data_IF_541266269229
#
_entry.id   IF_541266269229
#
_cell.length_a   1.000
_cell.length_b   1.000
_cell.length_c   1.000
_cell.angle_alpha   90.00
_cell.angle_beta   90.00
_cell.angle_gamma   90.00
#
_symmetry.space_group_name_H-M   'P 1'
#
loop_
_entity.id
_entity.type
_entity.pdbx_description
1 polymer ?
#
# COMPACT_ATOMS: atom_id res chain seq x y z
N UNK A 1 15.96 -10.75 -15.99
CA UNK A 1 16.12 -9.54 -15.57
C UNK A 1 15.52 -9.29 -13.97
N UNK A 2 15.77 -8.26 -12.91
CA UNK A 2 15.10 -8.35 -11.56
C UNK A 2 14.13 -6.91 -11.58
N UNK A 3 13.14 -7.13 -11.40
CA UNK A 3 12.25 -5.90 -11.71
C UNK A 3 11.99 -5.04 -9.84
N UNK A 4 11.61 -4.35 -9.62
CA UNK A 4 11.50 -4.34 -7.99
C UNK A 4 10.54 -2.82 -7.94
N UNK A 5 9.51 -3.24 -7.36
CA UNK A 5 8.61 -2.14 -7.51
C UNK A 5 8.22 -1.60 -5.67
N UNK A 6 8.48 -0.55 -6.02
CA UNK A 6 7.86 0.44 -4.22
C UNK A 6 6.55 0.31 -4.29
N UNK A 7 6.00 0.24 -3.47
CA UNK A 7 4.55 0.44 -3.39
C UNK A 7 3.49 -0.70 -3.74
N UNK A 8 2.42 -0.96 -3.05
CA UNK A 8 1.57 -2.37 -3.18
C UNK A 8 0.28 -1.82 -3.87
N UNK A 9 0.39 -0.40 -4.16
CA UNK A 9 -1.22 0.07 -4.46
C UNK A 9 -1.34 -0.18 -6.31
N UNK A 10 -2.34 0.14 -6.75
CA UNK A 10 -2.89 -0.01 -8.13
C UNK A 10 -1.95 0.56 -8.80
N UNK A 11 -0.98 1.68 -8.93
CA UNK A 11 -0.11 1.76 -9.95
C UNK A 11 0.73 0.55 -9.99
N UNK A 12 1.19 -0.59 -8.72
CA UNK A 12 2.13 -1.39 -8.63
C UNK A 12 1.20 -2.48 -9.55
N UNK A 13 0.40 -2.67 -9.16
CA UNK A 13 -0.45 -3.45 -10.26
C UNK A 13 -0.21 -3.13 -11.98
N UNK A 14 -0.68 -1.81 -12.06
CA UNK A 14 -0.83 -1.68 -13.80
C UNK A 14 1.53 -2.14 -13.77
N UNK A 15 2.14 -1.53 -13.03
CA UNK A 15 3.66 -2.17 -13.91
C UNK A 15 3.73 -3.29 -13.44
N UNK A 16 3.04 -4.06 -13.04
CA UNK A 16 3.38 -5.96 -13.10
C UNK A 16 2.44 -6.17 -14.84
N UNK A 17 1.29 -6.05 -14.72
CA UNK A 17 1.12 -5.69 -16.08
C UNK A 17 1.54 -5.96 -17.53
N UNK A 18 2.13 -4.46 -17.09
CA UNK A 18 2.93 -3.88 -17.99
C UNK A 18 4.56 -4.63 -18.25
N UNK A 19 4.74 -4.88 -16.95
CA UNK A 19 6.09 -5.85 -16.67
C UNK A 19 5.84 -7.04 -17.95
N UNK A 20 4.73 -7.76 -17.30
CA UNK A 20 4.47 -9.07 -18.14
C UNK A 20 3.80 -9.44 -19.36
N UNK A 21 3.39 -8.16 -19.74
CA UNK A 21 3.15 -7.74 -21.61
C UNK A 21 4.28 -7.99 -22.13
N UNK A 22 5.73 -7.81 -21.77
CA UNK A 22 7.10 -7.87 -22.19
C UNK A 22 8.04 -8.56 -21.93
N UNK A 23 8.30 -8.88 -20.58
CA UNK A 23 8.97 -10.13 -19.82
C UNK A 23 8.05 -10.92 -19.04
N UNK A 24 8.20 -12.38 -19.61
CA UNK A 24 7.91 -13.53 -19.10
C UNK A 24 8.26 -13.63 -17.75
N UNK A 25 9.77 -13.46 -17.91
CA UNK A 25 10.78 -14.62 -17.13
C UNK A 25 11.02 -13.32 -15.73
N UNK A 26 11.05 -12.72 -16.12
CA UNK A 26 12.05 -11.50 -15.03
C UNK A 26 11.03 -11.78 -13.88
N UNK A 27 12.26 -11.96 -12.81
CA UNK A 27 11.87 -11.98 -11.36
C UNK A 27 11.26 -10.53 -11.15
N UNK A 28 9.86 -10.48 -10.26
CA UNK A 28 9.20 -9.46 -9.93
C UNK A 28 9.06 -9.32 -8.73
N UNK A 29 9.88 -8.36 -7.73
CA UNK A 29 9.26 -8.31 -6.53
C UNK A 29 8.78 -6.88 -5.74
N UNK A 30 7.50 -7.03 -5.30
CA UNK A 30 6.55 -5.93 -4.75
C UNK A 30 7.19 -5.60 -3.51
N UNK A 31 7.71 -4.19 -2.89
CA UNK A 31 7.91 -3.71 -1.47
C UNK A 31 6.73 -3.20 -1.11
N UNK A 32 5.70 -3.56 -0.22
CA UNK A 32 4.66 -2.46 0.26
C UNK A 32 4.79 -2.77 1.76
N UNK A 33 4.13 -1.52 2.80
CA UNK A 33 4.50 -1.79 3.81
C UNK A 33 2.94 -2.01 4.65
N UNK A 34 1.96 -1.98 3.36
CA UNK A 34 0.47 -2.38 4.14
C UNK A 34 0.50 -3.91 3.44
N UNK A 35 0.09 -4.74 4.85
CA UNK A 35 -0.17 -6.39 4.31
C UNK A 35 -1.37 -6.48 3.28
N UNK A 36 -1.72 -6.07 3.14
CA UNK A 36 -3.63 -6.23 1.87
C UNK A 36 -2.74 -6.00 0.73
N UNK A 37 -3.70 -6.91 -0.17
CA UNK A 37 -3.28 -6.84 -1.80
C UNK A 37 -3.73 -5.54 -2.06
N UNK A 38 -3.38 -4.92 -3.29
CA UNK A 38 -3.45 -3.96 -3.91
C UNK A 38 -4.93 -3.80 -4.03
N UNK A 39 -5.86 -2.35 -3.57
CA UNK A 39 -6.89 -2.12 -3.00
C UNK A 39 -7.42 -0.84 -3.96
N UNK A 40 -8.72 -0.15 -4.41
CA UNK A 40 -9.13 0.81 -4.59
C UNK A 40 -9.66 1.63 -3.22
N UNK A 41 -8.49 2.59 -3.17
CA UNK A 41 -8.79 3.69 -2.10
C UNK A 41 -9.94 4.31 -1.80
N UNK A 42 -10.52 4.87 -2.76
CA UNK A 42 -12.04 6.00 -3.07
C UNK A 42 -12.73 4.40 -2.78
N UNK A 43 -12.76 3.43 -2.17
CA UNK A 43 -13.87 2.45 -2.12
C UNK A 43 -14.02 2.16 -0.56
N UNK A 44 -12.75 2.36 0.09
CA UNK A 44 -12.92 2.75 2.12
C UNK A 44 -13.84 3.25 2.13
N UNK A 45 -14.36 4.78 1.67
CA UNK A 45 -15.50 4.95 2.51
C UNK A 45 -16.91 3.87 2.26
N UNK A 46 -16.94 3.65 1.35
CA UNK A 46 -18.09 2.52 1.07
C UNK A 46 -18.17 1.43 1.63
N UNK A 47 -16.73 0.81 2.35
CA UNK A 47 -16.52 -0.57 3.12
C UNK A 47 -17.02 0.37 4.24
N UNK A 48 -16.55 1.05 4.96
CA UNK A 48 -17.04 2.09 6.22
C UNK A 48 -18.41 2.45 6.20
N UNK A 49 -19.00 2.65 5.15
CA UNK A 49 -20.42 2.50 5.06
C UNK A 49 -21.28 2.15 5.18
N UNK A 50 -20.64 0.49 5.23
CA UNK A 50 -21.48 -0.69 4.51
C UNK A 50 -21.92 -0.83 3.39
N UNK A 51 -21.74 -0.10 2.56
CA UNK A 51 -21.87 -0.16 0.86
C UNK A 51 -21.53 -1.17 0.27
N UNK A 52 -20.60 -1.27 0.63
CA UNK A 52 -19.29 -2.63 -0.41
C UNK A 52 -18.39 -3.41 1.16
N UNK A 53 -18.56 -4.83 0.44
CA UNK A 53 -17.98 -5.73 1.16
C UNK A 53 -16.38 -5.57 1.18
N UNK A 54 -15.57 -5.75 1.84
CA UNK A 54 -13.99 -5.71 2.07
C UNK A 54 -13.86 -6.30 0.09
N UNK A 55 -13.98 -7.65 0.22
CA UNK A 55 -13.52 -8.41 -0.72
C UNK A 55 -13.90 -7.50 -2.04
N UNK A 56 -14.83 -6.45 -2.37
CA UNK A 56 -15.69 -5.88 -3.28
C UNK A 56 -14.47 -4.98 -3.77
N UNK A 57 -13.29 -3.96 -2.87
CA UNK A 57 -12.31 -3.30 -2.78
C UNK A 57 -11.28 -3.68 -3.45
N UNK A 58 -10.38 -5.06 -3.64
CA UNK A 58 -9.71 -5.35 -4.17
C UNK A 58 -9.69 -5.12 -5.62
N UNK A 59 -8.01 -4.84 -6.19
CA UNK A 59 -7.89 -4.21 -7.46
C UNK A 59 -7.72 -5.51 -8.48
N UNK A 60 -7.50 -6.62 -7.75
CA UNK A 60 -7.19 -7.82 -8.66
C UNK A 60 -7.68 -9.25 -7.57
N UNK A 61 -7.84 -10.61 -8.62
CA UNK A 61 -8.12 -11.56 -7.46
C UNK A 61 -7.18 -11.76 -6.42
N UNK A 62 -7.29 -13.16 -5.85
CA UNK A 62 -6.57 -13.44 -4.65
C UNK A 62 -4.98 -13.85 -5.42
N UNK A 63 -5.26 -14.58 -6.76
CA UNK A 63 -3.98 -15.48 -7.42
C UNK A 63 -3.51 -14.50 -7.91
N UNK A 64 -3.98 -12.97 -8.57
CA UNK A 64 -3.26 -12.33 -9.22
C UNK A 64 -1.57 -12.31 -8.64
N UNK A 65 -1.11 -12.18 -7.70
CA UNK A 65 0.67 -12.33 -7.36
C UNK A 65 1.16 -13.47 -7.98
N UNK A 66 0.78 -14.67 -7.58
CA UNK A 66 1.10 -15.81 -7.61
C UNK A 66 0.85 -16.37 -9.43
N UNK A 67 -0.04 -15.74 -10.26
CA UNK A 67 -0.41 -16.11 -11.19
C UNK A 67 0.86 -14.91 -12.08
N UNK A 68 1.29 -14.12 -11.53
CA UNK A 68 2.12 -13.44 -12.45
C UNK A 68 3.68 -13.11 -11.87
N UNK A 69 3.23 -14.48 -11.42
CA UNK A 69 5.43 -15.08 -10.11
C UNK A 69 5.52 -13.97 -9.48
N UNK A 70 4.94 -13.21 -8.91
CA UNK A 70 5.67 -11.95 -8.00
C UNK A 70 5.68 -12.34 -6.67
N UNK A 71 7.24 -12.28 -6.19
CA UNK A 71 7.61 -11.99 -4.87
C UNK A 71 6.97 -10.82 -4.21
N UNK A 72 6.26 -11.25 -3.13
CA UNK A 72 5.40 -9.89 -1.86
C UNK A 72 6.52 -9.56 -0.86
N UNK A 73 6.95 -8.32 -0.86
CA UNK A 73 7.81 -8.46 1.00
C UNK A 73 6.85 -7.21 1.57
N UNK A 74 6.85 -7.53 2.33
CA UNK A 74 5.90 -6.47 3.83
C UNK A 74 7.41 -5.98 4.35
N UNK A 75 7.52 -4.43 4.32
CA UNK A 75 8.50 -3.98 4.56
C UNK A 75 8.43 -2.29 3.56
N UNK A 76 8.91 -1.35 4.39
CA UNK A 76 9.47 -0.04 4.35
C UNK A 76 10.48 0.11 3.58
N UNK A 77 10.27 0.90 2.04
CA UNK A 77 11.86 1.06 1.42
C UNK A 77 12.09 2.64 2.25
N UNK A 78 13.76 2.61 2.65
CA UNK A 78 13.68 3.91 3.73
C UNK A 78 15.20 4.38 2.39
N UNK A 79 15.96 3.62 1.67
CA UNK A 79 16.87 4.29 0.83
C UNK A 79 16.98 3.21 -0.64
N UNK A 80 17.36 4.00 -1.37
CA UNK A 80 17.48 3.32 -2.82
C UNK A 80 19.12 4.27 -2.83
N UNK A 81 20.22 3.05 -3.56
CA UNK A 81 21.45 3.46 -3.65
C UNK A 81 20.96 2.99 -5.21
N UNK A 82 20.96 3.81 -5.98
CA UNK A 82 21.59 3.73 -7.61
C UNK A 82 22.51 3.64 -7.90
N UNK A 83 23.64 3.70 -7.53
CA UNK A 83 25.08 3.02 -8.12
C UNK A 83 24.91 1.75 -7.73
N UNK A 84 24.58 1.05 -6.67
CA UNK A 84 24.62 -0.31 -6.55
C UNK A 84 23.37 -0.81 -6.77
N UNK A 85 22.30 -0.90 -7.29
CA UNK A 85 20.98 -0.38 -7.95
C UNK A 85 20.59 -1.80 -6.63
N UNK A 86 20.36 -0.94 -5.76
CA UNK A 86 20.00 -1.70 -4.13
C UNK A 86 18.25 -0.66 -3.76
N UNK A 87 17.76 -1.43 -3.15
CA UNK A 87 16.31 -1.17 -1.81
C UNK A 87 16.92 -0.95 -0.15
N UNK A 88 17.44 -0.42 0.09
CA UNK A 88 17.12 -0.87 1.68
C UNK A 88 15.82 -0.62 2.20
N UNK A 89 15.79 -1.97 3.49
CA UNK A 89 14.22 -1.75 3.91
C UNK A 89 14.65 -1.56 5.05
N UNK A 90 13.63 -0.74 6.12
CA UNK A 90 13.46 -0.59 7.41
C UNK A 90 13.87 -1.43 8.40
N UNK A 91 13.83 -3.17 7.88
CA UNK A 91 13.90 -3.62 8.96
C UNK A 91 15.69 -4.44 8.35
N UNK A 92 16.59 -3.76 7.70
CA UNK A 92 17.60 -4.26 7.59
C UNK A 92 18.09 -5.12 6.07
N UNK A 93 17.16 -5.49 5.83
CA UNK A 93 16.95 -6.65 4.11
C UNK A 93 17.31 -5.76 3.10
N UNK A 94 18.31 -5.59 2.35
CA UNK A 94 18.72 -5.49 0.72
C UNK A 94 18.18 -6.04 -0.62
N UNK A 95 17.66 -5.57 -1.14
CA UNK A 95 17.23 -5.87 -2.52
C UNK A 95 18.00 -5.12 -3.44
N UNK A 96 18.02 -5.92 -4.27
CA UNK A 96 19.01 -5.75 -5.64
C UNK A 96 18.18 -5.58 -6.93
N UNK A 97 18.01 -4.97 -7.38
CA UNK A 97 17.16 -4.82 -8.79
C UNK A 97 18.39 -4.78 -10.39
N UNK A 98 17.86 -4.88 -11.06
CA UNK A 98 17.86 -4.17 -12.39
C UNK A 98 17.23 -2.72 -13.01
N UNK A 99 16.30 -3.24 -12.86
CA UNK A 99 14.88 -1.72 -13.33
C UNK A 99 14.15 -1.51 -11.99
N UNK A 100 14.01 -0.07 -11.36
CA UNK A 100 13.30 0.09 -10.23
C UNK A 100 11.79 0.89 -10.65
N UNK A 101 10.85 0.83 -10.15
CA UNK A 101 9.63 1.51 -10.13
C UNK A 101 8.99 2.19 -8.96
N UNK A 102 8.75 3.56 -8.91
CA UNK A 102 8.41 3.78 -7.80
C UNK A 102 6.98 4.15 -7.89
N UNK A 103 6.24 3.26 -7.24
CA UNK A 103 4.75 3.89 -7.19
C UNK A 103 4.06 3.54 -5.38
N UNK A 104 4.97 4.63 -4.67
CA UNK A 104 4.83 4.57 -3.54
C UNK A 104 3.89 5.79 -3.22
N UNK A 105 2.42 6.43 -4.00
CA UNK A 105 1.44 6.98 -3.12
C UNK A 105 1.91 8.00 -2.67
N UNK A 106 0.78 7.88 -1.81
CA UNK A 106 1.12 9.55 -0.96
C UNK A 106 0.83 9.42 0.18
N UNK A 107 1.16 10.37 2.02
CA UNK A 107 0.90 9.87 2.90
C UNK A 107 0.07 11.32 3.31
N UNK A 108 -1.12 10.84 4.52
CA UNK A 108 -1.82 12.10 4.84
C UNK A 108 -1.05 13.19 4.85
N UNK A 109 -1.29 14.37 4.58
CA UNK A 109 -0.61 15.69 5.89
C UNK A 109 -1.67 16.22 6.97
N UNK A 110 -1.32 15.91 8.20
CA UNK A 110 -1.67 16.14 9.38
C UNK A 110 -1.21 17.89 9.62
N UNK A 111 -1.96 19.08 9.41
CA UNK A 111 -1.69 20.11 9.62
C UNK A 111 -1.43 20.41 11.12
N UNK A 112 -0.64 20.99 11.75
CA UNK A 112 -0.32 21.62 13.26
C UNK A 112 -1.36 22.34 13.27
N UNK A 113 -1.82 21.65 14.54
CA UNK A 113 -3.30 21.91 15.18
C UNK A 113 -3.09 22.01 16.54
N UNK A 114 -3.05 23.41 17.37
CA UNK A 114 -3.08 23.67 18.84
C UNK A 114 -4.46 22.64 19.31
N UNK A 115 -3.48 21.88 20.12
CA UNK A 115 -4.69 21.05 20.95
C UNK A 115 -4.97 19.66 20.41
N UNK A 116 -4.09 19.52 19.43
CA UNK A 116 -4.47 18.14 18.46
C UNK A 116 -3.76 17.01 19.30
N UNK A 117 -2.61 17.27 19.86
CA UNK A 117 -1.82 16.24 20.91
C UNK A 117 -2.65 15.48 22.31
N UNK A 118 -3.38 16.54 22.52
CA UNK A 118 -4.04 16.17 23.63
C UNK A 118 -5.44 14.69 23.23
N UNK A 119 -5.93 15.10 22.05
CA UNK A 119 -6.93 13.89 21.21
C UNK A 119 -6.26 12.92 21.45
N UNK A 120 -7.01 12.07 21.99
CA UNK A 120 -6.98 10.43 22.27
C UNK A 120 -6.72 9.69 21.09
N UNK A 121 -8.67 10.08 20.17
CA UNK A 121 -8.76 9.17 18.97
C UNK A 121 -8.70 10.17 17.88
N UNK A 122 -7.71 9.77 17.18
CA UNK A 122 -7.44 10.55 15.94
C UNK A 122 -6.80 9.55 15.32
N UNK A 123 -7.70 10.06 13.41
CA UNK A 123 -7.47 9.12 12.54
C UNK A 123 -7.05 9.89 10.95
N UNK A 124 -6.63 9.58 10.64
CA UNK A 124 -6.26 9.83 9.11
C UNK A 124 -7.36 8.64 8.25
N UNK A 125 -7.52 9.27 7.14
CA UNK A 125 -8.32 8.25 6.18
C UNK A 125 -8.02 8.15 4.70
N UNK A 126 -6.62 7.40 5.00
CA UNK A 126 -6.65 7.05 3.44
C UNK A 126 -5.98 5.47 2.74
N UNK A 127 -6.00 4.39 4.56
CA UNK A 127 -5.47 3.55 4.23
C UNK A 127 -6.86 2.53 4.61
N UNK A 128 -6.97 1.12 4.03
CA UNK A 128 -8.24 0.68 4.75
C UNK A 128 -7.85 -0.23 6.10
N UNK A 129 -6.32 0.18 6.85
CA UNK A 129 -6.30 0.06 7.95
C UNK A 129 -6.90 1.43 9.20
N UNK A 130 -6.92 2.43 8.39
CA UNK A 130 -7.66 3.88 8.86
C UNK A 130 -8.92 3.13 9.00
N UNK A 131 -9.90 2.67 7.70
CA UNK A 131 -10.49 2.86 8.25
C UNK A 131 -11.33 1.71 9.28
N UNK A 132 -10.52 0.72 9.09
CA UNK A 132 -10.51 -0.54 10.36
C UNK A 132 -10.73 0.24 11.72
N UNK A 133 -9.73 0.78 11.63
CA UNK A 133 -9.41 1.49 13.45
C UNK A 133 -10.49 2.71 13.36
N UNK A 134 -11.35 3.49 12.49
CA UNK A 134 -12.24 4.06 12.35
C UNK A 134 -13.63 3.14 12.92
N UNK A 135 -13.79 2.26 12.16
CA UNK A 135 -14.74 1.55 12.30
C UNK A 135 -14.88 0.80 13.96
N UNK A 136 -13.93 0.40 14.64
CA UNK A 136 -13.30 0.10 15.80
C UNK A 136 -13.27 0.87 17.09
N UNK A 137 -13.27 2.35 16.80
CA UNK A 137 -13.50 3.63 17.69
C UNK A 137 -14.95 3.78 17.93
N UNK A 138 -15.46 3.54 16.59
CA UNK A 138 -16.73 4.68 16.89
C UNK A 138 -17.87 3.82 16.75
N UNK A 139 -18.89 4.04 17.73
CA UNK A 139 -20.21 3.94 17.44
C UNK A 139 -21.48 4.83 16.96
N UNK A 140 -22.86 4.51 17.23
CA UNK A 140 -23.75 5.20 17.03
C UNK A 140 -24.00 6.32 17.40
N UNK A 141 -23.03 6.44 19.09
CA UNK A 141 -23.54 7.56 20.04
C UNK A 141 -21.63 7.86 20.31
N UNK A 142 -21.02 8.17 19.45
CA UNK A 142 -19.86 8.86 18.87
C UNK A 142 -19.85 9.95 18.35
N UNK A 143 -19.31 11.46 18.69
CA UNK A 143 -19.03 12.48 18.45
C UNK A 143 -17.83 12.56 17.30
N UNK A 144 -18.13 13.26 16.18
CA UNK A 144 -17.11 12.83 15.29
C UNK A 144 -16.74 14.59 14.77
N UNK A 145 -15.74 15.17 15.27
CA UNK A 145 -15.12 16.04 14.37
C UNK A 145 -14.44 15.88 13.13
N UNK A 146 -14.56 16.29 11.89
CA UNK A 146 -14.13 16.19 10.72
C UNK A 146 -13.51 17.66 10.26
#
# INVERSE_FOLDING_TARGET
MRYVIIGGGAAAVSCIDGIRSRDQEGSITVISKEAHPAYFRPLISYYLEGKSKKDNIYCRSESFYQDHHVKTVLGEAVTIDTNDKIVALNNGEMIPYDKLCVCSGSSPFVPPMAGLESVEKKFTFLTIDDAFAIEQAVDENSRVLI
#
